data_IF_109860560464
#
_entry.id   IF_109860560464
#
_cell.length_a   1.000
_cell.length_b   1.000
_cell.length_c   1.000
_cell.angle_alpha   90.00
_cell.angle_beta   90.00
_cell.angle_gamma   90.00
#
_symmetry.space_group_name_H-M   'P 1'
#
loop_
_entity.id
_entity.type
_entity.pdbx_description
1 polymer ?
#
# COMPACT_ATOMS: atom_id res chain seq x y z
N UNK A 1 33.57 26.36 5.01
CA UNK A 1 32.85 25.35 5.96
C UNK A 1 31.26 25.56 5.69
N UNK A 2 31.18 25.37 4.25
CA UNK A 2 29.66 25.05 4.09
C UNK A 2 28.95 24.39 2.73
N UNK A 3 29.16 23.16 2.31
CA UNK A 3 29.25 22.64 1.24
C UNK A 3 28.27 21.13 2.17
N UNK A 4 26.99 21.09 2.56
CA UNK A 4 26.15 20.42 2.99
C UNK A 4 25.13 20.53 2.08
N UNK A 5 24.67 19.03 1.00
CA UNK A 5 23.54 18.98 0.28
C UNK A 5 21.93 19.13 1.52
N UNK A 6 21.45 19.27 1.32
CA UNK A 6 19.86 19.51 2.05
C UNK A 6 19.30 18.29 1.61
N UNK A 7 19.49 17.40 1.85
CA UNK A 7 18.06 16.43 1.04
C UNK A 7 17.10 16.32 1.93
N UNK A 8 15.90 16.96 1.68
CA UNK A 8 14.63 17.40 2.62
C UNK A 8 13.83 16.14 2.55
N UNK A 9 14.12 15.11 1.96
CA UNK A 9 13.71 13.63 1.63
C UNK A 9 11.40 13.78 1.61
N UNK A 10 11.35 15.08 0.57
CA UNK A 10 10.65 15.49 0.40
C UNK A 10 9.59 13.90 -0.45
N UNK A 11 10.10 13.25 -1.18
CA UNK A 11 9.47 12.03 -2.13
C UNK A 11 9.43 11.22 -0.90
N UNK A 12 9.89 10.67 -0.23
CA UNK A 12 9.92 9.91 1.20
C UNK A 12 8.53 10.32 2.17
N UNK A 13 8.61 11.67 2.51
CA UNK A 13 7.65 12.42 2.93
C UNK A 13 6.27 12.51 2.60
N UNK A 14 6.16 12.58 1.01
CA UNK A 14 4.77 12.37 0.10
C UNK A 14 4.59 10.70 0.45
N UNK A 15 5.52 10.11 -0.11
CA UNK A 15 5.17 8.68 -0.47
C UNK A 15 4.74 8.31 1.41
N UNK A 16 5.37 8.75 2.17
CA UNK A 16 4.42 8.01 3.28
C UNK A 16 2.84 9.08 3.94
N UNK A 17 2.63 10.02 3.61
CA UNK A 17 1.43 10.74 3.25
C UNK A 17 0.34 9.58 2.74
N UNK A 18 1.06 9.68 1.82
CA UNK A 18 0.02 8.51 0.53
C UNK A 18 -0.80 7.60 1.20
N UNK A 19 0.47 7.14 2.23
CA UNK A 19 0.44 5.60 2.76
C UNK A 19 -0.96 5.86 3.86
N UNK A 20 -0.47 6.56 4.78
CA UNK A 20 -1.30 7.50 5.34
C UNK A 20 -2.91 7.21 5.06
N UNK A 21 -3.02 7.94 4.39
CA UNK A 21 -4.40 8.05 3.59
C UNK A 21 -4.97 6.75 3.35
N UNK A 22 -4.24 5.90 2.68
CA UNK A 22 -4.17 4.49 2.17
C UNK A 22 -4.86 3.13 3.30
N UNK A 23 -4.01 3.59 4.67
CA UNK A 23 -4.08 2.13 5.11
C UNK A 23 -5.03 2.03 5.97
N UNK A 24 -5.86 2.75 6.30
CA UNK A 24 -7.51 2.04 6.84
C UNK A 24 -8.50 1.66 5.90
N UNK A 25 -7.98 0.89 4.57
CA UNK A 25 -8.85 0.03 3.80
C UNK A 25 -9.19 -1.08 4.46
N UNK A 26 -10.64 -1.47 4.32
CA UNK A 26 -11.16 -2.94 4.63
C UNK A 26 -12.24 -2.82 3.56
N UNK A 27 -12.16 -4.54 3.45
CA UNK A 27 -12.96 -5.39 2.17
C UNK A 27 -14.11 -6.52 3.40
N UNK A 28 -15.62 -5.69 3.11
CA UNK A 28 -16.60 -6.41 3.84
C UNK A 28 -16.84 -7.14 3.24
N UNK A 29 -16.68 -8.62 3.59
CA UNK A 29 -17.68 -9.90 2.56
C UNK A 29 -18.56 -10.31 3.69
N UNK A 30 -20.00 -10.24 2.83
CA UNK A 30 -21.15 -10.64 3.29
C UNK A 30 -21.77 -11.88 2.34
N UNK A 31 -22.24 -12.89 3.36
CA UNK A 31 -23.44 -13.96 2.70
C UNK A 31 -24.22 -13.72 2.10
N UNK A 32 -25.14 -14.27 1.35
CA UNK A 32 -26.18 -14.36 0.52
C UNK A 32 -27.39 -13.72 1.63
N UNK A 33 -27.47 -14.28 3.02
CA UNK A 33 -28.26 -14.04 4.20
C UNK A 33 -27.85 -12.28 4.29
N UNK A 34 -26.88 -11.14 3.73
CA UNK A 34 -26.88 -10.13 4.51
C UNK A 34 -25.61 -10.03 5.85
N UNK A 35 -25.30 -11.42 6.61
CA UNK A 35 -24.41 -11.23 7.39
C UNK A 35 -22.92 -11.01 7.24
N UNK A 36 -22.64 -10.35 8.02
CA UNK A 36 -20.53 -9.89 7.64
C UNK A 36 -19.81 -11.26 7.91
N UNK A 37 -18.99 -11.78 7.08
CA UNK A 37 -18.52 -12.86 7.12
C UNK A 37 -17.25 -12.75 7.80
N UNK A 38 -16.77 -11.77 6.66
CA UNK A 38 -15.05 -11.58 7.22
C UNK A 38 -15.09 -10.00 6.62
N UNK A 39 -13.77 -9.51 8.19
CA UNK A 39 -13.64 -8.41 7.37
C UNK A 39 -12.08 -8.26 6.99
N UNK A 40 -11.72 -8.16 5.98
CA UNK A 40 -10.00 -8.14 5.67
C UNK A 40 -9.12 -6.79 5.35
N UNK A 41 -8.65 -6.11 5.87
CA UNK A 41 -7.85 -5.38 5.80
C UNK A 41 -6.62 -5.15 4.40
N UNK A 42 -7.07 -4.67 3.75
CA UNK A 42 -5.91 -4.26 2.34
C UNK A 42 -4.30 -4.10 2.57
N UNK A 43 -3.71 -4.73 2.34
CA UNK A 43 -2.35 -4.68 2.61
C UNK A 43 -1.65 -3.36 1.50
N UNK A 44 -0.84 -2.57 1.80
CA UNK A 44 -0.72 -1.47 1.09
C UNK A 44 1.23 -1.70 1.07
N UNK A 45 1.62 -1.72 -0.55
CA UNK A 45 2.99 -1.16 -0.42
C UNK A 45 3.50 -0.58 -1.95
N UNK A 46 4.66 0.12 -1.67
CA UNK A 46 4.69 0.90 -2.14
C UNK A 46 6.37 0.44 -3.34
N UNK A 47 5.84 1.22 -4.67
CA UNK A 47 7.53 0.03 -5.80
C UNK A 47 6.87 0.30 -7.25
N UNK A 48 8.03 -0.24 -7.95
CA UNK A 48 8.11 -0.27 -9.69
C UNK A 48 6.79 -0.80 -9.56
N UNK A 49 5.78 -0.93 -10.82
CA UNK A 49 4.34 -1.26 -11.05
C UNK A 49 4.79 -2.86 -12.05
N UNK A 50 6.03 -2.77 -12.07
CA UNK A 50 6.83 -4.01 -13.29
C UNK A 50 7.14 -4.96 -12.19
N UNK A 51 7.46 -4.86 -10.98
CA UNK A 51 8.07 -5.49 -10.30
C UNK A 51 6.86 -6.03 -9.43
N UNK A 52 5.77 -4.91 -9.01
CA UNK A 52 4.61 -5.86 -8.53
C UNK A 52 3.70 -7.01 -9.23
N UNK A 53 3.98 -6.48 -10.86
CA UNK A 53 3.13 -7.72 -11.50
C UNK A 53 3.79 -9.03 -11.94
N UNK A 54 4.98 -8.80 -11.92
CA UNK A 54 6.18 -10.17 -11.82
C UNK A 54 5.91 -10.73 -11.14
N UNK A 55 5.50 -10.12 -9.49
CA UNK A 55 5.34 -11.02 -8.30
C UNK A 55 3.80 -11.45 -8.41
N UNK A 56 3.13 -11.07 -9.20
CA UNK A 56 2.16 -11.81 -9.03
C UNK A 56 1.44 -12.62 -10.10
N UNK A 57 2.74 -12.71 -11.31
CA UNK A 57 2.53 -13.70 -12.12
C UNK A 57 3.43 -14.90 -11.17
N UNK A 58 4.57 -14.29 -10.52
CA UNK A 58 5.11 -15.56 -9.89
C UNK A 58 4.48 -16.24 -9.31
N UNK A 59 3.16 -15.65 -8.76
CA UNK A 59 2.48 -16.39 -7.37
C UNK A 59 1.24 -17.70 -8.09
N UNK A 60 1.78 -19.40 -7.52
CA UNK A 60 0.94 -19.89 -7.87
C UNK A 60 -0.39 -20.06 -7.37
N UNK A 61 -1.51 -19.89 -7.97
CA UNK A 61 -3.13 -20.09 -7.78
C UNK A 61 -2.79 -20.81 -6.53
#
# INVERSE_FOLDING_TARGET
MFQGHFYHATIRKVVSVFGTLFNNISVVRKDSSGKVVNITRVPLAYGPKQKFLARLDEQPN
#
